data_IF_029349018777
#
_entry.id   IF_029349018777
#
_cell.length_a   1.000
_cell.length_b   1.000
_cell.length_c   1.000
_cell.angle_alpha   90.00
_cell.angle_beta   90.00
_cell.angle_gamma   90.00
#
_symmetry.space_group_name_H-M   'P 1'
#
loop_
_entity.id
_entity.type
_entity.pdbx_description
1 polymer ?
#
# COMPACT_ATOMS: atom_id res chain seq x y z
N UNK A 1 -6.80 17.75 10.96
CA UNK A 1 -7.77 17.37 10.52
C UNK A 1 -7.51 15.78 10.90
N UNK A 2 -6.74 15.33 11.68
CA UNK A 2 -6.10 13.65 11.30
C UNK A 2 -6.82 12.60 12.95
N UNK A 3 -7.43 13.59 13.83
CA UNK A 3 -8.14 12.68 14.71
C UNK A 3 -9.26 11.95 14.39
N UNK A 4 -10.15 12.41 13.46
CA UNK A 4 -11.09 11.51 13.10
C UNK A 4 -10.59 10.06 12.38
N UNK A 5 -9.97 10.13 11.31
CA UNK A 5 -9.28 9.14 10.59
C UNK A 5 -8.84 8.02 11.21
N UNK A 6 -8.12 8.44 12.83
CA UNK A 6 -7.86 7.09 13.62
C UNK A 6 -9.27 6.86 14.41
N UNK A 7 -9.66 7.60 14.75
CA UNK A 7 -10.84 6.70 15.43
C UNK A 7 -11.88 5.99 14.63
N UNK A 8 -11.72 6.23 13.72
CA UNK A 8 -13.26 5.64 12.59
C UNK A 8 -12.44 4.45 12.43
N UNK A 9 -11.05 4.36 12.08
CA UNK A 9 -10.05 3.35 11.69
C UNK A 9 -10.58 2.27 12.94
N UNK A 10 -10.18 2.65 14.57
CA UNK A 10 -10.60 2.26 15.58
C UNK A 10 -11.86 1.34 15.22
N UNK A 11 -13.04 2.53 15.94
CA UNK A 11 -14.22 1.25 14.98
C UNK A 11 -14.41 0.44 14.25
N UNK A 12 -13.96 0.89 13.03
CA UNK A 12 -13.83 -0.29 11.61
C UNK A 12 -13.33 -1.55 12.62
N UNK A 13 -11.98 -1.80 12.89
CA UNK A 13 -11.17 -2.86 13.53
C UNK A 13 -12.38 -3.47 14.75
N UNK A 14 -12.78 -2.68 15.28
CA UNK A 14 -13.38 -3.35 16.45
C UNK A 14 -14.96 -4.27 15.78
N UNK A 15 -15.55 -3.99 14.89
CA UNK A 15 -16.63 -4.46 14.11
C UNK A 15 -16.24 -5.65 13.30
N UNK A 16 -14.83 -5.95 13.06
CA UNK A 16 -14.31 -7.06 12.78
C UNK A 16 -13.65 -7.57 13.65
N UNK A 17 -13.50 -7.82 15.05
CA UNK A 17 -13.50 -8.67 16.02
C UNK A 17 -14.27 -9.34 16.43
N UNK A 18 -13.68 -10.86 16.18
CA UNK A 18 -14.42 -11.59 16.80
C UNK A 18 -14.70 -11.47 18.44
N UNK A 19 -13.71 -11.06 19.15
CA UNK A 19 -14.01 -10.93 20.56
C UNK A 19 -15.08 -9.56 20.63
N UNK A 20 -16.10 -9.15 19.95
CA UNK A 20 -16.35 -7.72 20.29
C UNK A 20 -17.85 -8.82 19.91
N UNK A 21 -19.02 -7.96 21.12
CA UNK A 21 -19.85 -8.46 21.25
C UNK A 21 -20.83 -7.46 19.96
N UNK A 22 -21.89 -8.36 19.05
CA UNK A 22 -22.90 -7.84 18.91
C UNK A 22 -24.05 -6.58 18.35
N UNK A 23 -23.91 -6.33 20.07
CA UNK A 23 -24.56 -4.98 20.47
C UNK A 23 -23.59 -4.09 20.07
N UNK A 24 -22.29 -3.92 20.19
CA UNK A 24 -21.10 -3.14 20.35
C UNK A 24 -20.98 -2.71 19.16
N UNK A 25 -21.04 -3.68 18.12
CA UNK A 25 -20.93 -3.71 16.73
C UNK A 25 -21.34 -2.98 15.90
N UNK A 26 -22.97 -3.31 16.73
CA UNK A 26 -24.19 -2.09 16.19
C UNK A 26 -23.94 -1.08 16.48
N UNK A 27 -23.60 -0.64 17.70
CA UNK A 27 -22.86 0.77 17.93
C UNK A 27 -21.93 1.33 17.30
N UNK A 28 -21.20 0.68 17.04
CA UNK A 28 -19.83 0.91 15.53
C UNK A 28 -20.24 0.98 14.46
N UNK A 29 -21.21 0.64 13.97
CA UNK A 29 -21.66 0.88 12.80
C UNK A 29 -22.45 2.14 12.67
N UNK A 30 -23.24 2.04 13.60
CA UNK A 30 -24.04 3.82 13.87
C UNK A 30 -22.91 5.00 13.67
N UNK A 31 -22.22 4.43 14.52
CA UNK A 31 -20.99 5.63 14.54
C UNK A 31 -20.39 5.72 13.18
N UNK A 32 -19.90 4.90 12.35
CA UNK A 32 -19.37 5.24 11.17
C UNK A 32 -20.51 5.98 10.30
N UNK A 33 -22.06 5.07 9.90
CA UNK A 33 -22.93 5.75 9.28
C UNK A 33 -23.02 7.40 9.46
N UNK A 34 -22.91 7.47 10.70
CA UNK A 34 -22.88 9.06 10.90
C UNK A 34 -21.93 10.13 10.82
N UNK A 35 -20.47 9.63 10.73
CA UNK A 35 -19.43 9.88 10.37
C UNK A 35 -19.36 10.24 8.71
N UNK A 36 -20.25 9.05 8.12
CA UNK A 36 -20.35 9.02 6.90
C UNK A 36 -18.92 8.47 6.01
N UNK A 37 -18.40 7.52 7.31
CA UNK A 37 -17.51 6.64 6.71
C UNK A 37 -17.79 4.94 6.56
N UNK A 38 -17.73 4.54 5.19
CA UNK A 38 -18.17 4.04 4.53
C UNK A 38 -17.71 2.27 5.01
N UNK A 39 -17.98 1.44 5.70
CA UNK A 39 -17.52 0.39 5.95
C UNK A 39 -16.89 -0.58 4.78
N UNK A 40 -17.44 -0.69 3.86
CA UNK A 40 -16.83 -1.37 2.50
C UNK A 40 -15.20 -0.62 1.98
N UNK A 41 -15.46 0.60 2.62
CA UNK A 41 -14.06 1.39 2.08
C UNK A 41 -12.97 1.31 2.95
N UNK A 42 -12.62 -0.44 2.75
CA UNK A 42 -11.33 -0.45 3.84
C UNK A 42 -10.36 -0.13 2.84
N UNK A 43 -9.47 1.25 3.12
CA UNK A 43 -8.14 1.64 2.74
C UNK A 43 -7.33 0.54 3.42
N UNK A 44 -7.40 -0.96 3.65
CA UNK A 44 -6.38 -1.72 4.12
C UNK A 44 -5.54 -1.50 2.56
N UNK A 45 -4.34 -0.39 2.56
CA UNK A 45 -3.27 -0.20 2.25
C UNK A 45 -3.32 -0.45 0.73
N UNK A 46 -4.04 -0.37 -0.35
CA UNK A 46 -3.42 -0.30 -1.10
C UNK A 46 -3.31 0.97 -1.82
N UNK A 47 -2.62 1.59 -1.68
CA UNK A 47 -1.56 2.76 -2.37
C UNK A 47 -0.82 1.94 -2.83
N UNK A 48 -0.84 0.14 -3.06
CA UNK A 48 0.16 -0.46 -4.10
C UNK A 48 -0.19 -0.23 -5.36
N UNK A 49 -1.77 -0.27 -5.64
CA UNK A 49 -2.38 -0.77 -6.90
C UNK A 49 -2.88 0.73 -7.24
N UNK A 50 -2.59 1.78 -7.44
CA UNK A 50 -3.19 2.88 -7.93
C UNK A 50 -1.98 3.84 -9.20
N UNK A 51 -1.70 3.27 -10.03
CA UNK A 51 -2.18 4.56 -11.16
C UNK A 51 -0.82 4.82 -11.24
N UNK A 52 0.38 4.87 -10.98
CA UNK A 52 1.72 5.46 -11.13
C UNK A 52 2.57 5.40 -10.79
N UNK A 53 3.70 4.44 -10.98
CA UNK A 53 4.59 3.59 -10.34
C UNK A 53 6.04 4.97 -10.37
N UNK A 54 5.72 5.23 -9.45
CA UNK A 54 7.12 6.32 -8.97
C UNK A 54 8.64 5.62 -9.75
N UNK A 55 9.21 6.05 -10.61
CA UNK A 55 10.43 5.50 -11.47
C UNK A 55 11.39 5.45 -10.94
N UNK A 56 11.69 5.67 -9.14
CA UNK A 56 12.45 5.74 -8.59
C UNK A 56 12.18 4.49 -7.62
N UNK A 57 11.12 4.51 -7.29
CA UNK A 57 10.22 2.95 -6.49
C UNK A 57 10.58 1.51 -7.83
N UNK A 58 10.47 2.16 -8.93
CA UNK A 58 10.71 0.66 -10.16
C UNK A 58 12.17 0.34 -9.67
N UNK A 59 13.37 1.37 -10.03
CA UNK A 59 14.78 1.59 -9.59
C UNK A 59 15.18 0.92 -8.38
N UNK A 60 14.42 1.49 -7.27
CA UNK A 60 14.76 0.57 -6.10
C UNK A 60 14.06 -0.52 -6.41
N UNK A 61 13.13 -1.16 -6.07
CA UNK A 61 12.87 -2.62 -7.13
C UNK A 61 13.96 -3.60 -7.56
N UNK A 62 14.67 -3.11 -8.97
CA UNK A 62 15.24 -3.63 -9.46
C UNK A 62 16.90 -4.02 -8.85
N UNK A 63 17.13 -2.41 -8.09
CA UNK A 63 18.22 -2.88 -7.35
C UNK A 63 17.97 -3.52 -5.91
N UNK A 64 17.05 -4.28 -5.63
CA UNK A 64 16.70 -4.94 -4.53
C UNK A 64 16.96 -6.62 -5.17
N UNK A 65 16.26 -6.49 -6.35
CA UNK A 65 16.20 -7.97 -7.50
C UNK A 65 17.99 -8.31 -7.56
N UNK A 66 18.80 -7.13 -7.80
CA UNK A 66 20.46 -7.51 -8.08
C UNK A 66 20.94 -8.12 -7.21
N UNK A 67 20.74 -7.66 -5.58
CA UNK A 67 21.34 -8.11 -4.29
C UNK A 67 20.76 -8.87 -3.58
N UNK A 68 19.56 -9.65 -3.95
CA UNK A 68 19.01 -10.77 -3.52
C UNK A 68 19.09 -12.37 -3.59
N UNK A 69 20.08 -12.91 -3.31
CA UNK A 69 20.77 -14.27 -3.20
C UNK A 69 19.85 -15.15 -3.24
N UNK A 70 18.66 -14.80 -2.99
CA UNK A 70 16.96 -16.26 -3.68
C UNK A 70 16.94 -15.87 -4.79
N UNK A 71 17.19 -14.55 -5.59
CA UNK A 71 16.71 -14.59 -7.11
C UNK A 71 17.68 -15.55 -8.15
N UNK A 72 17.15 -16.09 -9.05
CA UNK A 72 18.34 -16.35 -10.13
C UNK A 72 18.77 -15.10 -11.05
N UNK A 73 19.98 -15.91 -11.58
CA UNK A 73 20.99 -15.39 -12.50
C UNK A 73 20.82 -14.17 -13.55
N UNK A 74 19.49 -14.83 -14.40
CA UNK A 74 18.56 -14.38 -15.55
C UNK A 74 17.58 -13.40 -15.34
N UNK A 75 17.24 -13.35 -13.95
CA UNK A 75 16.83 -12.69 -13.28
C UNK A 75 16.86 -10.80 -12.59
N UNK A 76 18.30 -11.41 -12.25
CA UNK A 76 19.43 -10.46 -12.02
C UNK A 76 20.11 -9.56 -13.03
N UNK A 77 20.52 -10.71 -13.92
CA UNK A 77 20.50 -10.04 -15.12
C UNK A 77 19.64 -8.91 -16.24
N UNK A 78 18.44 -9.48 -15.89
CA UNK A 78 17.43 -8.30 -16.65
C UNK A 78 17.20 -6.86 -15.62
N UNK A 79 17.11 -7.23 -14.02
CA UNK A 79 17.02 -6.10 -13.57
C UNK A 79 18.05 -5.09 -13.52
N UNK A 80 19.86 -5.70 -13.69
CA UNK A 80 20.39 -4.92 -14.61
C UNK A 80 20.22 -3.89 -15.75
N UNK A 81 19.96 -5.01 -16.50
CA UNK A 81 19.77 -4.30 -17.70
C UNK A 81 18.53 -3.01 -17.91
N UNK A 82 17.63 -3.41 -17.12
CA UNK A 82 16.33 -2.15 -17.16
C UNK A 82 16.96 -1.21 -15.98
N UNK A 83 18.17 -1.26 -15.08
CA UNK A 83 18.62 -0.31 -14.74
C UNK A 83 19.04 1.04 -15.67
N UNK A 84 20.00 -0.06 -16.36
CA UNK A 84 21.12 0.85 -17.08
C UNK A 84 20.35 1.56 -18.12
N UNK A 85 19.56 1.12 -18.85
CA UNK A 85 18.26 1.79 -19.99
C UNK A 85 17.49 3.27 -18.80
N UNK A 86 17.45 2.54 -17.21
CA UNK A 86 16.69 3.92 -16.56
C UNK A 86 17.67 5.17 -16.59
N UNK A 87 18.96 4.54 -16.42
CA UNK A 87 19.72 5.69 -15.72
C UNK A 87 20.42 6.31 -17.24
N UNK A 88 20.29 6.15 -18.10
CA UNK A 88 20.54 6.63 -19.58
C UNK A 88 19.35 7.69 -20.12
N UNK A 89 18.15 7.03 -19.57
CA UNK A 89 16.89 7.92 -20.02
C UNK A 89 16.75 8.93 -18.98
N UNK A 90 17.20 8.79 -17.76
CA UNK A 90 17.39 9.99 -16.44
C UNK A 90 18.39 11.47 -16.92
N UNK A 91 19.50 10.56 -17.65
CA UNK A 91 20.55 11.23 -17.62
C UNK A 91 20.48 12.46 -19.58
N UNK A 92 19.17 12.37 -19.93
CA UNK A 92 18.90 12.59 -21.24
C UNK A 92 17.47 13.73 -20.87
N UNK A 93 17.16 14.04 -19.54
CA UNK A 93 16.03 14.95 -19.50
C UNK A 93 16.70 16.32 -18.80
N UNK A 94 18.24 16.28 -18.56
CA UNK A 94 18.57 18.11 -18.25
C UNK A 94 19.49 18.85 -19.18
#
# INVERSE_FOLDING_TARGET
>A
MSHSTRVSAGHKAALHNPNVSDETKQHEREYLENEGVDETSTSHGSSHRSGNKDPKNVERGYKATTHNPNVSEDAKQHAKDELEHNEKFHNYQH
#
